data_IF_717467928738
#
_entry.id   IF_717467928738
#
_cell.length_a   1.000
_cell.length_b   1.000
_cell.length_c   1.000
_cell.angle_alpha   90.00
_cell.angle_beta   90.00
_cell.angle_gamma   90.00
#
_symmetry.space_group_name_H-M   'P 1'
#
loop_
_entity.id
_entity.type
_entity.pdbx_description
1 polymer ?
#
# COMPACT_ATOMS: atom_id res chain seq x y z
N UNK A 1 34.70 -20.38 14.02
CA UNK A 1 34.29 -21.44 12.42
C UNK A 1 33.00 -21.77 12.14
N UNK A 2 31.90 -22.32 13.26
CA UNK A 2 30.78 -22.50 13.06
C UNK A 2 29.72 -21.28 12.81
N UNK A 3 30.36 -19.88 12.98
CA UNK A 3 29.74 -18.30 13.25
C UNK A 3 29.89 -18.17 11.81
N UNK A 4 31.03 -18.37 11.45
CA UNK A 4 31.27 -17.61 9.48
C UNK A 4 30.54 -18.47 8.71
N UNK A 5 30.83 -19.60 9.13
CA UNK A 5 29.97 -20.68 8.06
C UNK A 5 28.25 -20.40 7.38
N UNK A 6 27.87 -20.31 9.31
CA UNK A 6 26.49 -19.82 8.58
C UNK A 6 26.26 -18.08 8.16
N UNK A 7 27.16 -17.20 8.53
CA UNK A 7 27.35 -16.04 7.70
C UNK A 7 27.51 -15.73 6.30
N UNK A 8 28.72 -16.97 5.45
CA UNK A 8 28.39 -16.98 4.39
C UNK A 8 27.36 -18.22 3.87
N UNK A 9 26.32 -19.15 4.52
CA UNK A 9 25.85 -19.66 4.18
C UNK A 9 24.19 -18.66 3.62
N UNK A 10 23.94 -17.46 4.57
CA UNK A 10 23.19 -16.75 4.65
C UNK A 10 23.79 -15.57 3.39
N UNK A 11 25.17 -14.89 3.51
CA UNK A 11 25.75 -14.71 2.30
C UNK A 11 24.89 -15.16 0.83
N UNK A 12 25.57 -16.17 0.69
CA UNK A 12 24.98 -17.05 -0.43
C UNK A 12 23.54 -17.22 -0.44
N UNK A 13 22.96 -17.25 0.05
CA UNK A 13 21.13 -17.62 -0.02
C UNK A 13 21.08 -16.22 -0.35
N UNK A 14 21.17 -15.26 0.31
CA UNK A 14 20.68 -13.71 -0.39
C UNK A 14 20.85 -13.36 -1.23
N UNK A 15 22.19 -13.74 -1.76
CA UNK A 15 22.98 -13.27 -3.23
C UNK A 15 22.05 -14.09 -4.27
N UNK A 16 21.78 -15.51 -3.76
CA UNK A 16 21.24 -16.25 -4.69
C UNK A 16 19.59 -15.69 -4.82
N UNK A 17 18.90 -15.24 -3.74
CA UNK A 17 17.57 -15.03 -3.81
C UNK A 17 17.85 -13.55 -4.54
N UNK A 18 18.75 -12.74 -4.18
CA UNK A 18 18.82 -11.30 -4.35
C UNK A 18 18.95 -11.27 -6.78
N UNK A 19 19.54 -12.70 -6.96
CA UNK A 19 19.77 -13.09 -8.18
C UNK A 19 18.65 -13.62 -8.94
N UNK A 20 17.81 -14.06 -8.18
CA UNK A 20 16.28 -15.26 -8.49
C UNK A 20 15.15 -14.08 -8.53
N UNK A 21 15.32 -12.60 -7.64
CA UNK A 21 14.15 -12.03 -7.47
C UNK A 21 14.52 -10.65 -8.94
N UNK A 22 15.91 -10.88 -9.47
CA UNK A 22 16.25 -9.76 -10.50
C UNK A 22 15.92 -10.56 -11.90
N UNK A 23 16.14 -12.29 -12.07
CA UNK A 23 15.82 -12.43 -13.42
C UNK A 23 13.98 -12.85 -13.03
N UNK A 24 13.48 -12.68 -12.27
CA UNK A 24 11.75 -12.57 -12.41
C UNK A 24 10.89 -11.25 -12.88
N UNK A 25 11.67 -10.28 -12.40
CA UNK A 25 10.37 -8.81 -12.51
C UNK A 25 11.50 -7.84 -12.55
N UNK A 26 12.41 -7.54 -12.52
CA UNK A 26 13.48 -6.44 -12.07
C UNK A 26 13.25 -5.68 -10.77
N UNK A 27 12.52 -6.03 -9.86
CA UNK A 27 11.61 -5.37 -8.95
C UNK A 27 12.11 -5.37 -7.51
N UNK A 28 13.04 -6.67 -7.30
CA UNK A 28 13.86 -7.20 -6.65
C UNK A 28 14.18 -6.15 -5.21
N UNK A 29 14.50 -4.91 -5.74
CA UNK A 29 14.50 -3.72 -4.39
C UNK A 29 13.22 -3.68 -3.56
N UNK A 30 12.15 -4.00 -3.47
CA UNK A 30 11.10 -4.29 -2.99
C UNK A 30 11.40 -5.19 -1.89
N UNK A 31 11.92 -6.17 -1.94
CA UNK A 31 11.83 -7.59 -1.44
C UNK A 31 13.04 -7.33 -0.28
N UNK A 32 14.30 -6.71 -0.57
CA UNK A 32 15.11 -6.70 0.27
C UNK A 32 15.56 -6.02 1.59
N UNK A 33 14.79 -4.71 2.17
CA UNK A 33 14.44 -4.00 2.96
C UNK A 33 13.57 -5.23 3.67
N UNK A 34 12.35 -5.98 3.53
CA UNK A 34 11.71 -6.87 4.04
C UNK A 34 12.07 -8.27 4.85
N UNK A 35 13.51 -8.59 3.76
CA UNK A 35 14.11 -9.76 4.43
C UNK A 35 14.66 -8.97 5.31
N UNK A 36 16.20 -7.96 5.03
CA UNK A 36 16.45 -7.48 6.73
C UNK A 36 15.87 -7.41 7.81
N UNK A 37 14.69 -6.66 7.93
CA UNK A 37 13.82 -6.30 8.81
C UNK A 37 12.84 -7.72 9.52
N UNK A 38 13.27 -8.84 8.94
CA UNK A 38 12.92 -10.36 8.95
C UNK A 38 13.51 -11.15 9.92
N UNK A 39 14.89 -10.68 9.17
CA UNK A 39 16.32 -11.42 9.52
C UNK A 39 16.69 -10.83 10.78
N UNK A 40 16.67 -9.55 11.34
CA UNK A 40 17.27 -8.89 11.81
C UNK A 40 16.20 -9.05 13.59
N UNK A 41 15.40 -9.39 13.17
CA UNK A 41 13.74 -9.35 14.02
C UNK A 41 14.15 -10.73 14.51
N UNK A 42 13.75 -12.24 13.95
CA UNK A 42 14.27 -13.23 13.54
C UNK A 42 15.80 -13.64 14.75
N UNK A 43 16.79 -13.15 14.32
CA UNK A 43 17.77 -13.89 14.75
C UNK A 43 18.04 -13.16 16.77
N UNK A 44 16.79 -11.92 16.45
CA UNK A 44 17.18 -11.54 18.08
C UNK A 44 15.92 -12.15 18.88
N UNK A 45 15.05 -12.88 18.53
CA UNK A 45 14.12 -14.04 19.09
C UNK A 45 14.71 -15.25 19.17
N UNK A 46 15.46 -15.42 17.59
CA UNK A 46 15.84 -17.25 17.57
C UNK A 46 16.71 -16.90 18.64
N UNK A 47 17.74 -16.18 19.13
CA UNK A 47 19.26 -16.10 20.01
C UNK A 47 18.92 -16.42 21.29
N UNK A 48 17.33 -16.02 21.78
CA UNK A 48 17.09 -15.74 22.96
C UNK A 48 16.97 -17.51 23.61
N UNK A 49 15.56 -18.02 22.36
CA UNK A 49 16.03 -19.42 22.55
C UNK A 49 16.52 -20.40 22.30
N UNK A 50 17.82 -19.71 21.74
CA UNK A 50 19.07 -20.75 20.91
C UNK A 50 19.55 -20.71 22.64
N UNK A 51 19.33 -19.71 23.28
CA UNK A 51 21.12 -19.49 24.62
C UNK A 51 20.14 -20.26 25.75
N UNK A 52 19.06 -20.42 25.80
CA UNK A 52 18.09 -21.12 26.62
C UNK A 52 18.59 -22.92 26.62
N UNK A 53 18.34 -23.58 24.82
CA UNK A 53 18.84 -24.85 24.90
C UNK A 53 20.14 -25.20 24.64
N UNK A 54 21.13 -24.13 24.46
CA UNK A 54 22.51 -24.88 24.51
C UNK A 54 23.07 -25.05 26.00
N UNK A 55 22.23 -24.16 27.15
CA UNK A 55 23.18 -24.76 28.51
C UNK A 55 22.37 -26.20 28.92
N UNK A 56 21.40 -26.44 27.86
CA UNK A 56 20.94 -28.69 28.51
C UNK A 56 22.06 -29.39 27.42
N UNK A 57 22.52 -28.77 26.37
CA UNK A 57 23.28 -29.75 25.54
C UNK A 57 24.75 -29.56 25.45
N UNK A 58 25.39 -29.54 26.47
CA UNK A 58 27.13 -29.76 26.56
C UNK A 58 27.86 -31.02 26.53
N UNK A 59 27.20 -32.09 26.35
CA UNK A 59 27.52 -33.34 26.55
C UNK A 59 27.27 -34.22 25.38
N UNK A 60 27.93 -34.78 24.46
CA UNK A 60 28.13 -35.49 23.10
C UNK A 60 27.63 -34.96 21.90
N UNK A 61 28.68 -34.95 21.34
CA UNK A 61 28.78 -35.52 20.05
C UNK A 61 29.99 -34.83 19.29
N UNK A 62 31.15 -35.61 18.77
CA UNK A 62 32.22 -35.09 18.01
C UNK A 62 31.65 -35.60 16.85
N UNK A 63 31.73 -34.47 15.42
CA UNK A 63 31.60 -34.44 14.39
C UNK A 63 32.21 -35.25 13.61
N UNK A 64 32.27 -35.86 13.13
CA UNK A 64 32.54 -36.84 11.87
C UNK A 64 33.57 -35.91 10.77
N UNK A 65 34.91 -35.46 10.37
CA UNK A 65 35.25 -34.71 9.77
C UNK A 65 34.76 -34.96 8.00
N UNK A 66 34.32 -36.38 7.80
CA UNK A 66 33.98 -36.97 6.51
C UNK A 66 32.73 -36.48 6.36
N UNK A 67 31.76 -36.01 7.41
CA UNK A 67 30.55 -36.15 7.08
C UNK A 67 30.00 -34.39 6.94
N UNK A 68 31.07 -33.90 7.30
CA UNK A 68 31.36 -32.36 6.81
C UNK A 68 31.37 -31.92 5.96
N UNK A 69 32.63 -32.78 5.16
CA UNK A 69 32.99 -32.58 3.61
C UNK A 69 31.91 -32.89 2.88
N UNK A 70 31.32 -34.02 3.17
CA UNK A 70 30.29 -34.57 2.50
C UNK A 70 29.07 -33.91 2.07
N UNK A 71 28.50 -33.04 3.59
CA UNK A 71 27.53 -31.83 3.44
C UNK A 71 27.89 -30.69 2.25
N UNK A 72 29.21 -30.39 2.38
CA UNK A 72 29.38 -28.91 1.70
C UNK A 72 29.77 -29.54 -0.05
N UNK A 73 29.85 -30.44 -0.30
CA UNK A 73 30.02 -31.15 -1.42
C UNK A 73 28.46 -31.42 -2.10
N UNK A 74 27.74 -31.96 -1.32
CA UNK A 74 26.14 -32.02 -1.54
C UNK A 74 25.24 -30.86 -2.13
N UNK A 75 26.11 -29.92 -0.98
CA UNK A 75 25.11 -28.39 -0.90
C UNK A 75 25.58 -27.94 -2.43
N UNK A 76 27.26 -27.70 -2.66
CA UNK A 76 27.95 -27.17 -3.89
C UNK A 76 26.90 -27.63 -4.85
N UNK A 77 26.51 -28.65 -5.44
CA UNK A 77 26.33 -30.00 -6.01
C UNK A 77 25.03 -29.27 -6.34
N UNK A 78 23.93 -28.93 -5.22
CA UNK A 78 22.77 -28.45 -5.23
C UNK A 78 22.56 -26.75 -5.69
N UNK A 79 23.71 -26.28 -5.44
CA UNK A 79 23.84 -25.17 -5.97
C UNK A 79 23.91 -24.60 -7.20
N UNK A 80 25.08 -26.08 -7.84
CA UNK A 80 25.47 -25.79 -9.49
C UNK A 80 24.23 -25.94 -10.14
N UNK A 81 23.51 -27.14 -9.29
CA UNK A 81 22.52 -27.88 -10.24
C UNK A 81 21.11 -26.72 -10.27
N UNK A 82 20.48 -26.01 -9.24
CA UNK A 82 19.92 -24.78 -9.23
C UNK A 82 19.73 -23.57 -9.83
N UNK A 83 21.52 -23.40 -10.46
CA UNK A 83 22.18 -22.79 -10.99
C UNK A 83 21.77 -22.79 -12.51
N UNK A 84 22.27 -23.77 -12.99
CA UNK A 84 21.84 -24.47 -14.33
C UNK A 84 20.53 -24.64 -14.73
N UNK A 85 19.33 -25.10 -13.77
CA UNK A 85 17.75 -25.29 -13.97
C UNK A 85 17.46 -23.58 -14.01
N UNK A 86 18.31 -22.73 -13.28
CA UNK A 86 17.43 -21.36 -13.69
C UNK A 86 17.69 -20.87 -14.90
N UNK A 87 18.87 -21.25 -15.78
CA UNK A 87 19.75 -20.96 -16.82
C UNK A 87 18.96 -21.30 -18.19
N UNK A 88 17.96 -22.11 -17.67
CA UNK A 88 17.44 -23.08 -19.34
C UNK A 88 16.36 -22.63 -19.17
N UNK A 89 14.91 -22.42 -18.65
CA UNK A 89 13.61 -22.07 -19.13
C UNK A 89 12.57 -21.51 -17.89
N UNK A 90 11.74 -20.21 -17.80
CA UNK A 90 11.00 -20.34 -17.26
C UNK A 90 9.76 -21.13 -16.68
N UNK A 91 9.45 -22.39 -17.57
CA UNK A 91 9.08 -23.50 -16.68
C UNK A 91 9.73 -24.18 -15.46
N UNK A 92 10.27 -23.91 -15.19
CA UNK A 92 11.57 -24.34 -14.33
C UNK A 92 11.05 -24.42 -12.50
N UNK A 93 10.27 -23.77 -12.34
CA UNK A 93 10.14 -23.82 -10.93
C UNK A 93 9.43 -24.73 -10.01
N UNK A 94 8.01 -24.88 -11.13
CA UNK A 94 7.37 -26.82 -11.03
C UNK A 94 8.59 -27.41 -11.08
N UNK A 95 9.90 -27.40 -11.11
CA UNK A 95 10.73 -28.16 -11.80
C UNK A 95 11.43 -28.46 -11.02
N UNK A 96 11.35 -27.24 -10.05
CA UNK A 96 12.40 -27.06 -8.92
C UNK A 96 11.68 -27.68 -7.30
N UNK A 97 10.76 -27.50 -7.57
CA UNK A 97 9.45 -28.13 -6.30
C UNK A 97 9.20 -29.19 -6.62
N UNK A 98 9.41 -29.78 -7.80
CA UNK A 98 9.24 -31.49 -7.94
C UNK A 98 10.66 -31.72 -7.75
N UNK A 99 11.87 -31.20 -7.60
CA UNK A 99 12.97 -31.59 -7.43
C UNK A 99 13.19 -31.67 -5.64
N UNK A 100 12.77 -30.89 -5.03
CA UNK A 100 12.35 -30.60 -3.85
C UNK A 100 12.10 -31.50 -2.87
N UNK A 101 10.65 -31.49 -3.54
CA UNK A 101 9.54 -32.80 -3.48
C UNK A 101 10.10 -34.10 -3.63
N UNK A 102 10.84 -34.43 -4.66
CA UNK A 102 11.41 -35.76 -5.16
C UNK A 102 13.19 -36.14 -3.89
N UNK A 103 13.43 -35.15 -3.79
CA UNK A 103 14.54 -35.03 -2.87
C UNK A 103 13.85 -35.07 -1.05
N UNK A 104 13.30 -34.53 -1.12
CA UNK A 104 12.39 -35.55 0.51
C UNK A 104 11.75 -36.55 0.48
N UNK A 105 10.75 -37.63 -0.86
CA UNK A 105 10.51 -38.82 -1.04
C UNK A 105 12.17 -39.59 -0.63
N UNK A 106 13.46 -39.08 -1.69
CA UNK A 106 14.30 -40.12 -1.63
C UNK A 106 15.21 -40.02 -0.25
N UNK A 107 14.88 -38.90 0.23
CA UNK A 107 15.45 -38.79 1.60
C UNK A 107 14.75 -40.10 2.47
N UNK A 108 13.80 -39.88 2.73
CA UNK A 108 12.92 -40.88 3.19
C UNK A 108 13.19 -42.34 3.10
N UNK A 109 13.48 -42.44 1.83
CA UNK A 109 13.75 -44.00 1.61
C UNK A 109 15.12 -44.65 1.83
N UNK A 110 16.07 -43.63 2.14
CA UNK A 110 17.36 -44.22 2.46
C UNK A 110 17.55 -43.72 3.80
N UNK A 111 17.83 -44.74 4.70
CA UNK A 111 18.62 -44.08 6.03
C UNK A 111 19.69 -44.22 6.12
N UNK A 112 20.40 -43.40 5.25
CA UNK A 112 21.86 -43.28 5.16
C UNK A 112 22.36 -41.76 5.43
N UNK A 113 20.80 -40.80 4.89
CA UNK A 113 20.83 -39.62 4.93
C UNK A 113 20.61 -38.28 6.11
N UNK A 114 20.53 -39.26 7.16
CA UNK A 114 19.86 -38.72 8.36
C UNK A 114 20.46 -37.45 8.84
N UNK A 115 21.39 -37.16 8.57
CA UNK A 115 22.64 -35.70 9.08
C UNK A 115 21.92 -34.45 8.06
N UNK A 116 21.38 -34.93 6.54
CA UNK A 116 21.24 -33.89 5.31
C UNK A 116 19.81 -33.69 5.66
N UNK A 117 18.87 -34.62 6.17
CA UNK A 117 17.88 -34.62 6.69
C UNK A 117 16.96 -33.41 7.83
N UNK A 118 18.12 -34.13 8.65
CA UNK A 118 17.60 -33.30 9.89
C UNK A 118 17.78 -31.87 9.77
N UNK A 119 19.34 -31.78 9.01
CA UNK A 119 19.71 -30.44 8.44
C UNK A 119 18.21 -29.13 8.07
N UNK A 120 18.06 -30.13 6.39
CA UNK A 120 16.92 -29.76 5.61
C UNK A 120 15.72 -29.61 6.32
N UNK A 121 15.11 -30.37 7.21
CA UNK A 121 14.08 -30.57 8.01
C UNK A 121 13.94 -29.54 9.37
N UNK A 122 15.46 -29.31 10.13
CA UNK A 122 15.24 -28.01 11.27
C UNK A 122 14.93 -26.58 9.76
N UNK A 123 15.81 -26.56 8.99
CA UNK A 123 15.23 -25.75 7.84
C UNK A 123 13.97 -25.20 7.14
N UNK A 124 13.24 -26.37 6.81
CA UNK A 124 11.92 -26.59 6.24
C UNK A 124 11.19 -26.02 7.66
N UNK A 125 11.40 -26.00 8.61
CA UNK A 125 10.47 -25.88 10.36
C UNK A 125 10.80 -24.54 9.89
N UNK A 126 11.74 -24.17 10.29
CA UNK A 126 12.31 -22.56 9.99
C UNK A 126 11.66 -21.83 9.48
N UNK A 127 11.24 -21.89 7.95
CA UNK A 127 10.52 -21.05 6.59
C UNK A 127 9.35 -21.52 7.00
N UNK A 128 8.73 -22.67 7.36
CA UNK A 128 6.85 -22.28 7.93
C UNK A 128 7.30 -21.20 8.77
N UNK A 129 7.56 -21.55 9.54
CA UNK A 129 7.55 -21.05 11.50
C UNK A 129 7.45 -19.53 10.68
N UNK A 130 8.20 -19.14 9.71
CA UNK A 130 8.73 -17.64 9.45
C UNK A 130 7.36 -16.98 8.76
N UNK A 131 6.81 -18.10 7.53
CA UNK A 131 5.79 -17.55 6.77
C UNK A 131 4.54 -17.47 7.61
N UNK A 132 4.31 -18.40 8.36
CA UNK A 132 3.49 -18.30 9.04
C UNK A 132 3.20 -16.84 9.87
N UNK A 133 4.50 -16.67 11.33
CA UNK A 133 4.44 -15.44 11.43
C UNK A 133 4.29 -14.25 11.05
N UNK A 134 4.95 -14.03 9.63
CA UNK A 134 5.10 -13.20 9.31
C UNK A 134 3.37 -12.68 8.61
N UNK A 135 2.92 -14.25 8.17
CA UNK A 135 1.55 -13.80 7.63
C UNK A 135 0.46 -13.49 8.60
N UNK A 136 0.89 -13.89 9.89
CA UNK A 136 -0.22 -13.39 10.77
C UNK A 136 0.52 -11.87 11.59
N UNK A 137 1.73 -11.48 11.77
CA UNK A 137 2.06 -10.17 11.74
C UNK A 137 1.06 -9.22 10.91
N UNK A 138 1.29 -9.69 9.25
CA UNK A 138 1.25 -8.79 8.19
C UNK A 138 -0.13 -8.67 8.34
N UNK A 139 -1.01 -9.93 8.79
CA UNK A 139 -2.78 -9.65 9.00
C UNK A 139 -3.14 -8.92 9.69
N UNK A 140 -2.93 -9.17 11.05
CA UNK A 140 -3.06 -8.14 12.38
C UNK A 140 -2.67 -7.22 12.90
N UNK A 141 -1.39 -6.92 12.70
CA UNK A 141 -0.45 -6.26 13.31
C UNK A 141 0.15 -5.13 12.20
N UNK A 142 0.89 -5.12 11.36
CA UNK A 142 1.50 -4.21 10.64
C UNK A 142 1.98 -4.53 9.51
N UNK A 143 1.69 -3.85 8.27
CA UNK A 143 1.99 -4.15 7.12
C UNK A 143 2.98 -3.15 6.44
N UNK A 144 3.71 -3.46 5.39
CA UNK A 144 4.58 -2.72 4.71
C UNK A 144 4.00 -2.33 2.98
N UNK A 145 3.86 -0.78 2.98
CA UNK A 145 3.59 -0.26 1.63
C UNK A 145 4.58 0.45 0.92
N UNK A 146 4.50 0.62 -0.50
CA UNK A 146 4.78 1.64 -1.22
C UNK A 146 4.29 2.54 -1.52
N UNK A 147 4.57 3.68 -1.97
CA UNK A 147 3.62 4.71 -2.50
C UNK A 147 4.61 4.88 -4.08
N UNK A 148 3.60 4.33 -5.09
CA UNK A 148 4.02 4.48 -6.61
C UNK A 148 3.20 5.78 -6.76
N UNK A 149 2.36 6.09 -6.46
CA UNK A 149 1.55 7.59 -6.85
C UNK A 149 1.74 8.67 -6.18
N UNK A 150 1.82 9.96 -6.82
CA UNK A 150 2.07 11.33 -6.30
C UNK A 150 0.93 11.95 -5.34
N UNK A 151 -0.48 11.33 -5.58
CA UNK A 151 -1.52 11.45 -4.96
C UNK A 151 -1.35 12.64 -3.71
N UNK A 152 -0.28 12.00 -2.88
CA UNK A 152 0.04 12.34 -1.49
C UNK A 152 1.66 12.90 -1.61
N UNK A 153 1.77 13.21 -2.67
CA UNK A 153 3.30 14.38 -2.88
C UNK A 153 3.39 15.04 -2.30
N UNK A 154 4.81 15.18 -1.52
CA UNK A 154 5.21 16.36 -0.88
C UNK A 154 4.90 16.32 1.25
N UNK A 155 3.37 15.17 1.59
CA UNK A 155 3.22 14.85 2.74
C UNK A 155 4.41 13.15 2.71
N UNK A 156 3.97 12.50 1.61
CA UNK A 156 4.50 11.04 1.10
C UNK A 156 5.24 11.29 -0.72
N UNK A 157 6.14 10.84 -0.54
CA UNK A 157 6.73 10.60 -2.12
C UNK A 157 6.76 9.62 -2.59
N UNK A 158 6.56 9.65 -4.11
CA UNK A 158 6.65 8.25 -4.61
C UNK A 158 8.38 7.73 -4.39
N UNK A 159 7.96 6.42 -3.89
CA UNK A 159 8.94 5.47 -3.48
C UNK A 159 9.38 5.40 -2.05
N UNK A 160 8.92 6.17 -1.06
CA UNK A 160 8.44 6.39 -0.56
C UNK A 160 7.64 4.60 0.25
N UNK A 161 8.54 4.08 1.43
CA UNK A 161 8.06 2.86 1.75
C UNK A 161 7.26 3.07 3.35
N UNK A 162 6.10 2.84 3.34
CA UNK A 162 5.23 3.02 4.77
C UNK A 162 5.23 1.81 5.46
N UNK A 163 5.35 1.80 6.97
CA UNK A 163 4.76 1.04 7.81
C UNK A 163 3.17 1.49 8.44
N UNK A 164 2.08 0.54 8.13
CA UNK A 164 1.02 0.73 8.17
C UNK A 164 0.05 -0.17 9.44
N UNK A 165 -0.20 0.40 10.75
CA UNK A 165 -0.55 -0.33 11.87
C UNK A 165 -1.92 -0.32 11.71
N UNK A 166 -2.55 -2.02 11.94
CA UNK A 166 -3.92 -2.45 11.65
C UNK A 166 -4.52 -2.01 12.65
N UNK A 167 -3.49 -2.41 13.63
CA UNK A 167 -3.70 -2.46 15.22
C UNK A 167 -4.67 -1.01 15.77
N UNK A 168 -4.00 0.17 14.93
CA UNK A 168 -4.98 1.40 15.20
C UNK A 168 -6.23 1.62 15.24
N UNK A 169 -6.92 0.99 14.20
CA UNK A 169 -8.24 0.93 14.18
C UNK A 169 -8.76 -0.11 14.56
N UNK A 170 -7.80 -1.28 14.75
CA UNK A 170 -8.47 -2.33 14.93
C UNK A 170 -8.09 -3.37 13.58
N UNK A 171 -7.42 -4.46 13.78
CA UNK A 171 -7.61 -5.63 12.48
C UNK A 171 -8.37 -5.86 12.42
N UNK A 172 -9.12 -6.38 11.29
CA UNK A 172 -10.04 -6.74 10.20
C UNK A 172 -9.92 -7.92 10.06
N UNK A 173 -10.50 -9.09 10.05
CA UNK A 173 -10.66 -10.84 9.92
C UNK A 173 -10.84 -10.73 8.35
N UNK A 174 -9.91 -11.32 7.25
CA UNK A 174 -9.78 -11.40 6.44
C UNK A 174 -10.99 -12.08 6.25
N UNK A 175 -11.55 -11.58 4.64
CA UNK A 175 -12.78 -11.93 4.19
C UNK A 175 -12.97 -13.47 3.24
N UNK A 176 -11.63 -13.29 2.68
CA UNK A 176 -10.82 -14.45 2.12
C UNK A 176 -9.52 -15.40 2.71
N UNK A 177 -9.94 -16.23 3.83
CA UNK A 177 -9.26 -16.56 4.83
C UNK A 177 -8.25 -17.54 3.72
N UNK A 178 -8.32 -18.42 2.99
CA UNK A 178 -7.79 -19.03 2.23
C UNK A 178 -7.02 -18.27 0.64
N UNK A 179 -5.69 -17.66 1.39
CA UNK A 179 -4.82 -17.17 0.42
C UNK A 179 -3.53 -17.40 0.54
N UNK A 180 -3.12 -17.26 -0.83
CA UNK A 180 -1.45 -17.63 -0.66
C UNK A 180 -0.75 -16.50 -0.04
N UNK A 181 0.63 -16.95 0.88
CA UNK A 181 0.92 -16.04 1.81
C UNK A 181 1.65 -15.27 1.40
N UNK A 182 1.50 -13.99 2.23
CA UNK A 182 2.25 -12.54 1.20
C UNK A 182 2.02 -12.06 0.09
N UNK A 183 1.19 -12.75 -0.59
CA UNK A 183 0.51 -12.12 -1.70
C UNK A 183 -0.95 -11.88 -1.56
N UNK A 184 -0.97 -10.55 -2.23
CA UNK A 184 -2.32 -9.53 -2.13
C UNK A 184 -3.64 -10.05 -3.22
N UNK A 185 -3.72 -10.02 -4.43
CA UNK A 185 -4.49 -10.69 -5.13
C UNK A 185 -4.25 -11.19 -6.09
N UNK A 186 -2.81 -11.02 -7.18
CA UNK A 186 -2.62 -12.20 -7.98
C UNK A 186 -1.79 -12.69 -8.10
N UNK A 187 -1.60 -14.04 -8.07
CA UNK A 187 -0.16 -14.47 -8.10
C UNK A 187 1.35 -14.08 -9.01
N UNK A 188 1.73 -13.51 -8.74
CA UNK A 188 3.71 -13.06 -9.30
C UNK A 188 4.17 -13.40 -10.26
N UNK A 189 3.69 -14.68 -10.69
CA UNK A 189 3.76 -15.62 -11.52
C UNK A 189 3.15 -15.46 -13.21
N UNK A 190 2.20 -15.04 -12.69
CA UNK A 190 1.09 -15.13 -13.53
C UNK A 190 0.46 -13.66 -14.04
N UNK A 191 -0.50 -13.73 -15.12
CA UNK A 191 -1.04 -12.51 -15.74
C UNK A 191 -2.44 -12.15 -14.91
N UNK A 192 -3.22 -13.30 -14.45
CA UNK A 192 -4.57 -12.82 -13.77
C UNK A 192 -4.71 -14.09 -13.27
N UNK A 193 -4.14 -14.87 -12.44
CA UNK A 193 -4.75 -16.11 -11.50
C UNK A 193 -4.52 -15.33 -10.10
N UNK A 194 -5.65 -15.51 -9.53
CA UNK A 194 -6.14 -14.75 -8.45
C UNK A 194 -5.24 -15.82 -7.07
N UNK A 195 -4.67 -15.24 -5.73
CA UNK A 195 -3.73 -15.71 -4.93
C UNK A 195 -4.63 -16.15 -3.79
N UNK A 196 -5.82 -16.46 -4.20
CA UNK A 196 -6.77 -16.60 -3.03
C UNK A 196 -7.96 -17.56 -3.31
N UNK A 197 -8.78 -17.60 -2.96
CA UNK A 197 -10.26 -18.56 -3.35
C UNK A 197 -11.01 -18.19 -2.04
N UNK A 198 -12.35 -17.93 -3.26
CA UNK A 198 -13.41 -17.44 -2.49
C UNK A 198 -14.43 -18.55 -2.09
N UNK A 199 -13.99 -20.09 -2.17
CA UNK A 199 -14.90 -21.52 -1.76
C UNK A 199 -15.15 -20.44 -0.02
N UNK A 200 -14.65 -19.95 0.38
CA UNK A 200 -14.66 -19.49 1.94
C UNK A 200 -14.94 -17.93 2.37
N UNK A 201 -15.85 -17.70 2.10
CA UNK A 201 -16.29 -16.00 2.48
C UNK A 201 -16.51 -15.82 3.93
N UNK A 202 -15.53 -14.90 4.57
CA UNK A 202 -16.20 -14.80 6.26
C UNK A 202 -17.04 -13.33 5.97
N UNK A 203 -18.22 -13.07 6.46
CA UNK A 203 -18.07 -11.98 7.04
C UNK A 203 -17.38 -10.93 7.59
N UNK A 204 -17.91 -9.72 7.20
CA UNK A 204 -17.37 -8.64 7.91
C UNK A 204 -17.07 -8.31 9.77
N UNK A 205 -15.47 -8.47 9.65
CA UNK A 205 -15.58 -8.22 11.15
C UNK A 205 -14.33 -7.82 11.36
N UNK A 206 -14.26 -6.72 12.72
CA UNK A 206 -13.29 -5.38 12.94
C UNK A 206 -13.18 -5.84 14.16
N UNK A 207 -11.75 -6.26 14.63
CA UNK A 207 -11.61 -6.72 16.45
C UNK A 207 -10.95 -4.57 16.70
N UNK A 208 -11.60 -5.10 18.40
CA UNK A 208 -11.17 -3.81 19.50
C UNK A 208 -9.83 -2.98 18.39
N UNK A 209 -9.93 -1.83 18.20
CA UNK A 209 -8.55 -1.20 17.50
C UNK A 209 -8.18 -0.39 19.42
N UNK A 210 -6.77 0.40 19.00
CA UNK A 210 -6.42 1.22 20.21
C UNK A 210 -6.89 2.91 20.14
N UNK A 211 -7.86 2.85 18.90
CA UNK A 211 -8.71 4.00 18.92
C UNK A 211 -9.30 4.51 17.27
N UNK A 212 -10.32 5.49 16.93
CA UNK A 212 -10.66 5.78 16.19
C UNK A 212 -10.40 6.48 15.16
N UNK A 213 -10.43 6.20 14.12
CA UNK A 213 -9.98 7.48 12.79
C UNK A 213 -10.80 8.84 13.12
N UNK A 214 -9.44 9.04 13.36
CA UNK A 214 -9.40 10.73 13.06
C UNK A 214 -9.59 11.93 11.83
N UNK A 215 -9.81 13.06 11.97
CA UNK A 215 -9.45 13.51 10.76
C UNK A 215 -7.84 14.19 11.02
N UNK A 216 -7.69 14.20 9.36
CA UNK A 216 -6.02 14.38 9.14
C UNK A 216 -5.55 13.12 9.25
N UNK A 217 -5.70 12.00 9.51
CA UNK A 217 -5.27 10.66 9.31
C UNK A 217 -4.81 10.26 7.85
N UNK A 218 -3.72 9.75 7.81
CA UNK A 218 -3.17 9.26 6.61
C UNK A 218 -3.74 7.57 6.88
N UNK A 219 -4.58 7.38 6.22
CA UNK A 219 -5.17 6.19 6.03
C UNK A 219 -5.34 5.12 4.64
N UNK A 220 -4.93 4.21 5.15
CA UNK A 220 -4.75 2.94 3.89
C UNK A 220 -6.19 2.08 3.68
N UNK A 221 -6.47 2.02 2.51
CA UNK A 221 -7.80 1.34 2.42
C UNK A 221 -7.35 0.48 1.10
N UNK A 222 -9.09 -0.49 0.70
CA UNK A 222 -8.89 -0.51 -0.05
C UNK A 222 -10.07 -0.19 -1.29
N UNK A 223 -9.60 0.09 -2.45
CA UNK A 223 -10.49 0.86 -3.03
C UNK A 223 -11.93 0.79 -3.62
N UNK A 224 -12.93 1.81 -3.18
CA UNK A 224 -13.95 1.32 -3.25
C UNK A 224 -14.50 1.18 -4.47
N UNK A 225 -14.31 2.05 -5.69
CA UNK A 225 -14.73 1.97 -6.95
C UNK A 225 -14.14 1.43 -7.57
N UNK A 226 -13.14 0.10 -7.34
CA UNK A 226 -12.65 -0.97 -8.19
C UNK A 226 -13.75 -2.04 -8.55
N UNK A 227 -13.95 -1.58 -9.86
CA UNK A 227 -14.85 -2.97 -10.84
C UNK A 227 -15.00 -4.20 -11.19
N UNK A 228 -13.39 -4.88 -10.91
CA UNK A 228 -12.71 -6.02 -11.06
C UNK A 228 -13.01 -7.43 -10.31
N UNK A 229 -14.68 -6.62 -9.69
CA UNK A 229 -15.36 -7.86 -8.48
C UNK A 229 -14.61 -8.54 -7.54
N UNK A 230 -13.63 -7.96 -7.37
CA UNK A 230 -12.69 -8.71 -6.40
C UNK A 230 -13.44 -8.21 -4.75
N UNK A 231 -13.63 -9.76 -4.02
CA UNK A 231 -13.63 -9.06 -2.59
C UNK A 231 -13.08 -7.97 -1.81
N UNK A 232 -13.70 -7.60 -0.87
CA UNK A 232 -13.20 -5.82 -0.03
C UNK A 232 -11.67 -6.38 0.07
N UNK A 233 -11.50 -7.15 0.35
CA UNK A 233 -9.93 -7.27 1.27
C UNK A 233 -8.80 -7.86 0.18
N UNK A 234 -8.96 -8.21 -1.22
CA UNK A 234 -8.01 -8.24 -2.33
C UNK A 234 -8.81 -6.95 -3.32
N UNK A 235 -9.21 -5.87 -2.93
CA UNK A 235 -9.05 -4.52 -4.01
C UNK A 235 -7.90 -4.06 -3.70
N UNK A 236 -7.65 -3.13 -4.89
CA UNK A 236 -6.48 -2.79 -4.61
C UNK A 236 -6.95 -1.52 -3.35
N UNK A 237 -4.92 -1.39 -2.86
CA UNK A 237 -5.10 -0.40 -1.72
C UNK A 237 -4.34 1.16 -2.07
N UNK A 238 -5.26 1.95 -1.42
CA UNK A 238 -5.04 3.37 -1.37
C UNK A 238 -5.12 3.89 -0.49
N UNK A 239 -3.91 4.56 -0.30
CA UNK A 239 -3.32 5.81 0.65
C UNK A 239 -4.07 7.04 0.65
N UNK A 240 -4.67 7.39 1.50
CA UNK A 240 -4.96 9.11 1.26
C UNK A 240 -5.43 9.97 2.88
N UNK A 241 -5.46 10.78 2.96
CA UNK A 241 -5.98 11.75 4.08
C UNK A 241 -7.47 11.95 4.57
N UNK A 242 -7.37 11.59 5.60
CA UNK A 242 -9.13 11.32 6.00
C UNK A 242 -9.53 12.98 6.70
N UNK A 243 -9.93 13.38 5.16
CA UNK A 243 -10.38 14.74 5.96
C UNK A 243 -11.84 15.31 6.81
N UNK A 244 -12.63 13.91 6.17
CA UNK A 244 -14.34 14.00 7.19
C UNK A 244 -14.61 12.50 7.52
N UNK A 245 -15.07 12.64 8.82
CA UNK A 245 -15.44 11.53 9.61
C UNK A 245 -17.13 11.02 9.88
N UNK A 246 -17.54 9.98 10.19
CA UNK A 246 -18.97 9.88 10.13
C UNK A 246 -19.89 11.15 11.05
N UNK A 247 -20.68 11.58 9.93
CA UNK A 247 -21.61 13.27 10.53
C UNK A 247 -21.11 14.08 10.01
N UNK A 248 -19.91 14.55 9.73
CA UNK A 248 -19.55 15.83 8.94
C UNK A 248 -19.92 15.97 8.00
N UNK A 249 -19.78 17.06 7.84
CA UNK A 249 -20.38 17.87 6.22
C UNK A 249 -19.47 18.85 5.87
N UNK A 250 -18.88 18.34 4.59
CA UNK A 250 -17.78 18.95 3.90
C UNK A 250 -18.46 19.28 2.91
N UNK A 251 -17.50 20.30 2.34
CA UNK A 251 -17.72 21.20 1.10
C UNK A 251 -16.43 22.13 0.53
N UNK A 252 -15.98 22.17 -0.36
CA UNK A 252 -15.11 22.67 -1.14
C UNK A 252 -15.28 23.77 -1.98
N UNK A 253 -14.91 24.98 -1.45
CA UNK A 253 -15.21 26.48 -1.85
C UNK A 253 -13.40 26.41 -2.92
N UNK A 254 -13.65 26.95 -3.63
CA UNK A 254 -12.76 27.44 -4.66
C UNK A 254 -11.01 26.74 -4.19
N UNK A 255 -11.61 25.66 -3.96
CA UNK A 255 -10.61 24.60 -3.58
C UNK A 255 -9.52 24.41 -1.99
N UNK A 256 -10.46 25.32 -1.48
CA UNK A 256 -10.72 25.38 -0.28
C UNK A 256 -11.70 24.53 0.54
N UNK A 257 -10.66 23.43 1.10
CA UNK A 257 -12.30 22.60 1.71
C UNK A 257 -12.19 23.00 3.76
N UNK A 258 -13.47 23.11 3.86
CA UNK A 258 -14.37 23.26 4.71
C UNK A 258 -14.83 21.82 5.49
N UNK A 259 -14.84 21.74 6.77
CA UNK A 259 -15.50 20.98 7.71
C UNK A 259 -16.35 21.07 8.37
N UNK A 260 -17.33 20.83 8.61
CA UNK A 260 -18.27 21.69 9.67
C UNK A 260 -18.35 23.36 9.37
N UNK A 261 -18.29 23.61 8.34
CA UNK A 261 -18.48 25.57 8.02
C UNK A 261 -16.90 25.85 8.56
N UNK A 262 -16.07 25.19 8.96
CA UNK A 262 -14.26 26.13 9.35
C UNK A 262 -13.36 25.69 8.14
N UNK A 263 -12.62 26.32 8.03
CA UNK A 263 -11.47 25.65 6.81
C UNK A 263 -10.68 24.56 7.47
N UNK A 264 -10.39 23.15 6.54
CA UNK A 264 -9.56 22.10 7.19
C UNK A 264 -8.06 23.04 8.00
N UNK A 265 -8.26 22.24 9.13
CA UNK A 265 -7.03 22.34 10.13
C UNK A 265 -5.91 21.86 8.73
N UNK A 266 -4.29 21.82 9.17
CA UNK A 266 -3.41 21.16 8.85
C UNK A 266 -2.57 21.19 9.70
N UNK A 267 -2.24 20.02 9.99
CA UNK A 267 -1.21 19.09 10.67
C UNK A 267 -0.03 19.44 10.04
N UNK A 268 1.01 19.65 11.44
CA UNK A 268 2.45 20.17 11.16
C UNK A 268 2.76 18.59 10.01
N UNK A 269 3.32 19.34 9.11
CA UNK A 269 3.78 17.66 8.25
C UNK A 269 3.11 17.84 6.75
N UNK A 270 2.02 17.86 6.90
CA UNK A 270 1.14 18.07 5.93
C UNK A 270 1.27 19.06 4.52
N UNK A 271 1.46 18.74 3.52
CA UNK A 271 2.32 19.73 2.37
C UNK A 271 1.38 19.45 0.79
N UNK A 272 -0.18 20.25 1.38
CA UNK A 272 -0.80 20.41 0.34
C UNK A 272 -0.46 21.13 -1.29
N UNK A 273 -0.97 20.39 -2.54
CA UNK A 273 -0.06 20.87 -3.55
C UNK A 273 -1.53 21.49 -4.20
N UNK A 274 -1.52 22.41 -4.95
CA UNK A 274 -2.44 22.83 -6.38
C UNK A 274 -1.41 23.19 -7.50
N UNK A 275 -2.30 23.32 -8.26
CA UNK A 275 -1.95 23.39 -9.88
C UNK A 275 -1.82 24.98 -9.99
N UNK A 276 -0.81 25.34 -10.40
CA UNK A 276 0.07 26.80 -10.92
C UNK A 276 -0.19 27.19 -11.97
N UNK A 277 -0.33 27.92 -12.54
CA UNK A 277 -0.59 28.70 -13.55
C UNK A 277 0.93 29.93 -13.53
N UNK A 278 1.73 29.25 -14.14
CA UNK A 278 3.07 30.20 -14.46
C UNK A 278 3.37 31.02 -15.31
N UNK A 279 3.99 32.13 -15.68
CA UNK A 279 4.38 32.33 -16.79
C UNK A 279 5.65 32.81 -16.37
N UNK A 280 6.59 33.09 -17.72
CA UNK A 280 8.11 33.53 -17.50
C UNK A 280 7.82 34.33 -18.73
N UNK A 281 9.13 35.39 -18.66
CA UNK A 281 9.76 36.04 -19.83
C UNK A 281 10.94 35.51 -19.85
N UNK A 282 11.06 36.23 -21.14
CA UNK A 282 12.54 35.34 -21.97
C UNK A 282 13.02 33.87 -21.74
N UNK A 283 14.28 33.65 -20.92
CA UNK A 283 14.40 32.08 -20.10
C UNK A 283 13.34 31.48 -19.65
N UNK A 284 12.94 30.54 -20.05
CA UNK A 284 12.16 29.59 -19.39
C UNK A 284 12.58 29.11 -17.72
N UNK A 285 11.89 28.27 -16.94
CA UNK A 285 11.90 27.77 -15.72
C UNK A 285 13.25 26.73 -16.00
N UNK A 286 14.10 26.95 -15.28
CA UNK A 286 15.03 25.68 -14.99
C UNK A 286 14.93 24.43 -13.85
N UNK A 287 14.54 23.51 -14.78
CA UNK A 287 14.22 22.14 -14.60
C UNK A 287 14.99 22.22 -13.14
N UNK A 288 16.40 21.96 -13.11
CA UNK A 288 17.25 21.65 -12.32
C UNK A 288 16.84 22.79 -10.98
N UNK A 289 16.80 23.48 -10.32
CA UNK A 289 16.72 24.47 -9.95
C UNK A 289 15.11 24.11 -9.11
N UNK A 290 14.22 23.84 -10.05
CA UNK A 290 12.93 23.22 -9.63
C UNK A 290 12.71 21.97 -8.62
N UNK A 291 13.71 21.17 -9.35
CA UNK A 291 14.06 19.96 -8.64
C UNK A 291 14.48 19.96 -6.96
N UNK A 292 15.74 20.68 -7.49
CA UNK A 292 16.45 20.77 -6.14
C UNK A 292 16.25 21.52 -4.91
N UNK A 293 15.64 22.67 -5.29
CA UNK A 293 14.89 23.29 -4.33
C UNK A 293 13.84 23.40 -3.98
N UNK A 294 12.41 22.91 -4.62
CA UNK A 294 11.39 22.87 -4.79
C UNK A 294 11.21 21.13 -4.63
N UNK A 295 11.91 20.47 -5.02
CA UNK A 295 11.23 18.81 -5.14
C UNK A 295 10.05 18.50 -6.57
N UNK A 296 10.37 19.72 -7.10
CA UNK A 296 9.53 20.00 -8.20
C UNK A 296 9.81 18.90 -9.44
N UNK A 297 9.23 17.82 -9.66
CA UNK A 297 9.79 16.79 -10.70
C UNK A 297 9.56 17.06 -12.56
N UNK A 298 9.91 16.32 -13.26
CA UNK A 298 9.48 16.46 -14.63
C UNK A 298 7.66 16.15 -15.00
N UNK A 299 7.52 15.34 -13.89
CA UNK A 299 5.91 15.10 -14.35
C UNK A 299 5.25 15.71 -13.29
N UNK A 300 5.94 17.10 -12.45
CA UNK A 300 4.85 17.96 -12.21
C UNK A 300 4.96 19.17 -13.03
N UNK A 301 5.48 19.00 -14.08
CA UNK A 301 5.41 20.33 -14.76
C UNK A 301 4.73 19.79 -16.47
N UNK A 302 3.61 20.39 -16.65
CA UNK A 302 3.12 20.44 -17.87
C UNK A 302 3.32 22.24 -18.81
N UNK A 303 3.27 21.85 -19.84
CA UNK A 303 4.08 23.34 -20.96
C UNK A 303 2.80 23.54 -21.62
N UNK A 304 1.94 24.44 -21.24
CA UNK A 304 0.99 24.86 -21.96
C UNK A 304 1.07 26.17 -22.26
N UNK A 305 2.14 26.45 -22.99
CA UNK A 305 2.50 27.35 -23.94
C UNK A 305 3.70 27.99 -24.32
N UNK A 306 4.19 28.91 -25.31
CA UNK A 306 5.32 29.53 -25.29
C UNK A 306 5.58 30.38 -23.82
N UNK A 307 6.38 30.11 -22.71
CA UNK A 307 6.59 30.42 -21.71
C UNK A 307 5.27 30.62 -20.45
N UNK A 308 4.67 29.62 -21.09
CA UNK A 308 3.11 29.06 -19.83
C UNK A 308 3.67 27.98 -19.32
N UNK A 309 3.75 27.52 -17.96
CA UNK A 309 3.75 26.17 -17.62
C UNK A 309 2.45 26.00 -16.13
N UNK A 310 1.88 25.01 -16.34
CA UNK A 310 1.15 24.15 -15.12
C UNK A 310 1.60 23.74 -14.50
N UNK A 311 2.07 23.95 -13.29
CA UNK A 311 3.28 23.31 -12.05
C UNK A 311 2.27 23.22 -10.58
N UNK A 312 2.21 21.58 -9.88
CA UNK A 312 2.15 21.10 -8.99
C UNK A 312 2.85 21.56 -8.07
N UNK A 313 2.31 22.89 -7.06
CA UNK A 313 3.09 23.41 -6.41
C UNK A 313 2.74 23.52 -4.88
N UNK A 314 3.32 23.58 -3.60
CA UNK A 314 2.91 24.05 -2.56
C UNK A 314 2.53 25.72 -2.49
N UNK A 315 2.08 26.05 -1.36
CA UNK A 315 1.80 27.72 -1.31
C UNK A 315 2.77 27.86 -0.93
N UNK A 316 3.80 27.44 -0.21
CA UNK A 316 5.44 28.12 0.13
C UNK A 316 6.55 27.56 -1.49
N UNK A 317 6.62 26.61 -1.72
CA UNK A 317 6.95 26.84 -3.03
C UNK A 317 6.21 27.71 -4.10
N UNK A 318 5.49 28.43 -4.23
CA UNK A 318 4.63 29.27 -5.48
C UNK A 318 5.06 31.12 -4.95
N UNK A 319 5.20 30.93 -3.76
CA UNK A 319 5.57 31.98 -3.04
C UNK A 319 7.39 32.21 -3.50
N UNK A 320 8.09 31.16 -3.53
CA UNK A 320 8.95 31.44 -3.77
C UNK A 320 9.72 31.64 -5.21
N UNK A 321 9.17 30.92 -5.94
CA UNK A 321 8.71 30.73 -7.47
C UNK A 321 8.33 32.40 -7.67
N UNK A 322 7.67 32.62 -7.41
CA UNK A 322 6.77 34.10 -7.47
C UNK A 322 8.51 35.44 -7.07
N UNK A 323 9.53 34.98 -6.80
CA UNK A 323 10.41 36.00 -6.44
C UNK A 323 11.38 35.34 -7.87
N UNK A 324 11.09 34.85 -8.59
CA UNK A 324 12.52 34.59 -9.51
C UNK A 324 11.94 35.52 -10.53
N UNK A 325 13.43 36.65 -11.14
CA UNK A 325 13.25 37.64 -12.09
C UNK A 325 12.73 37.36 -13.14
N UNK A 326 12.63 36.04 -13.82
CA UNK A 326 11.68 36.19 -14.86
C UNK A 326 10.33 35.50 -15.13
N UNK A 327 9.95 35.43 -14.05
CA UNK A 327 8.55 35.14 -13.36
C UNK A 327 7.68 36.26 -13.14
N UNK A 328 6.48 36.28 -14.10
CA UNK A 328 6.01 37.77 -14.46
C UNK A 328 4.48 37.20 -13.84
N UNK A 329 4.03 35.59 -13.42
CA UNK A 329 3.27 35.33 -13.04
C UNK A 329 2.69 34.37 -12.14
N UNK A 330 2.45 34.08 -11.09
CA UNK A 330 2.25 32.69 -10.41
C UNK A 330 0.54 32.87 -9.89
N UNK A 331 0.14 32.06 -10.37
CA UNK A 331 -1.50 32.23 -10.14
C UNK A 331 -2.35 30.57 -9.34
N UNK A 332 -2.89 30.55 -8.53
CA UNK A 332 -3.26 29.06 -8.29
C UNK A 332 -4.32 28.70 -9.46
N UNK A 333 -4.13 28.03 -10.22
CA UNK A 333 -5.28 27.29 -11.28
C UNK A 333 -6.63 27.01 -10.81
N UNK A 334 -7.91 27.83 -10.44
CA UNK A 334 -9.09 27.09 -10.10
C UNK A 334 -10.02 26.89 -10.79
N UNK A 335 -10.46 25.73 -11.01
CA UNK A 335 -11.72 25.41 -11.98
C UNK A 335 -12.59 26.16 -11.46
N UNK A 336 -13.45 27.15 -12.59
CA UNK A 336 -14.54 27.71 -12.43
C UNK A 336 -15.74 27.32 -13.20
N UNK A 337 -15.08 26.21 -14.03
CA UNK A 337 -16.17 25.68 -15.02
C UNK A 337 -17.18 25.02 -13.64
N UNK A 338 -18.31 25.03 -14.41
CA UNK A 338 -19.18 24.35 -13.91
C UNK A 338 -19.43 22.31 -14.71
N UNK A 339 -19.07 22.34 -14.08
CA UNK A 339 -19.02 20.35 -14.64
C UNK A 339 -17.82 20.10 -15.36
N UNK A 340 -17.07 19.02 -14.64
CA UNK A 340 -16.55 17.71 -15.24
C UNK A 340 -17.43 16.46 -14.78
N UNK A 341 -18.38 16.02 -16.09
CA UNK A 341 -19.55 14.88 -15.59
C UNK A 341 -18.45 13.77 -15.93
N UNK A 342 -17.24 13.40 -15.94
CA UNK A 342 -16.70 12.19 -15.87
C UNK A 342 -15.91 12.13 -14.88
N UNK A 343 -15.65 13.33 -14.22
CA UNK A 343 -14.45 12.33 -12.94
C UNK A 343 -15.04 13.22 -11.49
N UNK A 344 -16.31 13.62 -11.40
CA UNK A 344 -16.92 14.30 -10.01
C UNK A 344 -17.88 13.48 -9.76
N UNK A 345 -17.86 13.00 -8.45
CA UNK A 345 -18.67 12.58 -7.46
C UNK A 345 -19.40 13.59 -7.20
N UNK A 346 -20.86 13.27 -7.16
CA UNK A 346 -21.79 12.17 -8.09
C UNK A 346 -22.03 12.87 -9.19
N UNK A 347 -22.37 11.90 -10.91
CA UNK A 347 -21.89 12.73 -11.71
C UNK A 347 -23.03 13.59 -12.17
N UNK A 348 -24.34 13.76 -11.25
CA UNK A 348 -24.90 14.41 -11.70
C UNK A 348 -25.39 15.76 -10.74
N UNK A 349 -24.27 16.14 -10.67
CA UNK A 349 -24.28 17.26 -9.40
C UNK A 349 -23.29 18.81 -10.65
N UNK A 350 -23.65 20.03 -10.41
CA UNK A 350 -22.82 20.90 -11.25
C UNK A 350 -21.43 21.29 -10.00
N UNK A 351 -20.67 20.26 -10.02
CA UNK A 351 -20.11 20.29 -9.05
C UNK A 351 -18.45 19.67 -9.41
N UNK A 352 -17.47 20.35 -9.63
CA UNK A 352 -16.25 20.20 -9.70
C UNK A 352 -15.21 20.01 -9.07
N UNK A 353 -13.47 19.70 -8.64
CA UNK A 353 -12.49 19.59 -7.88
C UNK A 353 -12.78 20.46 -7.03
N UNK A 354 -12.62 21.48 -7.51
CA UNK A 354 -12.55 22.88 -6.59
C UNK A 354 -13.93 23.83 -5.81
N UNK A 355 -15.10 23.17 -6.49
CA UNK A 355 -16.14 23.71 -5.72
C UNK A 355 -17.54 22.68 -5.68
N UNK A 356 -17.19 21.50 -4.35
CA UNK A 356 -18.15 20.54 -3.97
C UNK A 356 -18.74 20.90 -2.98
N UNK A 357 -19.68 19.85 -2.78
CA UNK A 357 -20.66 19.39 -1.77
C UNK A 357 -21.65 21.19 -1.67
N UNK A 358 -22.30 21.31 -0.70
CA UNK A 358 -22.11 20.65 0.60
C UNK A 358 -22.88 18.92 0.61
N UNK A 359 -21.94 18.33 1.14
CA UNK A 359 -22.12 16.75 1.48
C UNK A 359 -21.99 16.51 2.83
N UNK A 360 -23.36 15.68 3.62
CA UNK A 360 -23.26 15.29 5.13
C UNK A 360 -22.58 13.78 4.93
N UNK A 361 -21.07 13.37 5.59
CA UNK A 361 -20.81 12.09 5.52
C UNK A 361 -21.79 10.82 6.72
N UNK A 362 -21.99 9.51 6.45
CA UNK A 362 -22.99 9.06 6.94
C UNK A 362 -22.92 8.55 7.77
N UNK A 363 -23.46 8.49 8.72
CA UNK A 363 -22.79 7.88 10.05
C UNK A 363 -23.54 6.50 10.47
N UNK A 364 -23.30 5.24 11.20
CA UNK A 364 -24.15 4.42 11.33
C UNK A 364 -24.94 4.43 12.40
N UNK A 365 -26.46 3.91 12.05
CA UNK A 365 -27.33 4.33 12.60
C UNK A 365 -28.09 5.79 12.39
N UNK A 366 -27.82 7.02 11.47
CA UNK A 366 -27.90 7.74 11.19
C UNK A 366 -29.34 7.62 10.01
N UNK A 367 -30.32 8.34 9.94
CA UNK A 367 -31.50 8.30 8.89
C UNK A 367 -31.36 9.41 7.97
N UNK A 368 -31.52 9.62 6.86
CA UNK A 368 -31.81 10.90 6.39
C UNK A 368 -33.01 10.49 5.47
N UNK A 369 -33.82 11.30 4.94
CA UNK A 369 -34.83 11.67 3.77
C UNK A 369 -34.50 11.49 2.67
N UNK A 370 -35.04 10.29 2.34
CA UNK A 370 -34.67 10.58 0.50
C UNK A 370 -34.86 11.03 -0.59
N UNK A 371 -34.58 11.61 -1.41
CA UNK A 371 -35.20 12.29 -2.57
C UNK A 371 -34.37 12.40 -4.08
N UNK A 372 -35.27 12.75 -4.23
CA UNK A 372 -34.52 12.88 -6.01
C UNK A 372 -33.39 13.33 -6.49
N UNK A 373 -32.92 14.35 -5.75
CA UNK A 373 -32.02 15.27 -5.25
C UNK A 373 -30.87 14.59 -4.81
N UNK A 374 -31.02 13.67 -3.44
CA UNK A 374 -30.35 13.48 -2.76
C UNK A 374 -29.79 12.17 -3.06
N UNK A 375 -30.33 11.22 -3.69
CA UNK A 375 -30.39 9.94 -3.87
C UNK A 375 -29.13 9.61 -4.47
N UNK A 376 -28.59 10.32 -5.99
CA UNK A 376 -27.52 10.11 -6.51
C UNK A 376 -26.10 10.38 -5.28
N UNK A 377 -26.04 10.89 -4.36
CA UNK A 377 -24.95 10.51 -3.13
C UNK A 377 -25.43 9.30 -2.79
N UNK A 378 -26.32 9.16 -2.54
CA UNK A 378 -26.09 7.70 -1.62
C UNK A 378 -26.48 6.27 -2.21
N UNK A 379 -26.86 6.59 -3.66
CA UNK A 379 -26.72 5.43 -4.57
C UNK A 379 -25.89 4.12 -3.95
N UNK A 380 -24.54 4.58 -4.47
CA UNK A 380 -23.45 3.56 -4.25
C UNK A 380 -23.19 2.71 -2.78
N UNK A 381 -23.96 3.74 -1.69
CA UNK A 381 -24.04 3.23 -0.55
C UNK A 381 -24.97 2.08 -0.17
N UNK A 382 -26.18 2.72 -0.94
CA UNK A 382 -27.03 1.55 -0.86
C UNK A 382 -26.63 -0.08 -1.65
N UNK A 383 -26.55 0.60 -3.24
CA UNK A 383 -26.83 -0.38 -3.52
C UNK A 383 -25.02 -1.39 -3.53
N UNK A 384 -24.01 -0.61 -3.22
CA UNK A 384 -22.77 -1.89 -3.33
C UNK A 384 -22.40 -1.60 -1.82
N UNK A 385 -22.38 -1.15 -1.32
CA UNK A 385 -21.82 -1.58 -0.39
C UNK A 385 -22.66 -1.41 1.10
N UNK A 386 -24.02 -1.50 1.09
CA UNK A 386 -24.74 -1.80 1.71
C UNK A 386 -25.80 -3.51 1.36
N UNK A 387 -25.80 -3.65 0.09
CA UNK A 387 -26.00 -4.65 -0.57
C UNK A 387 -27.70 -4.76 -1.13
N UNK A 388 -28.35 -3.95 -1.19
CA UNK A 388 -29.86 -3.28 -1.67
C UNK A 388 -29.77 -3.32 -2.66
N UNK A 389 -31.10 -3.30 -3.72
CA UNK A 389 -31.97 -3.23 -4.73
C UNK A 389 -32.22 -1.19 -4.40
N UNK A 390 -32.03 -0.67 -5.50
CA UNK A 390 -32.20 0.60 -5.69
C UNK A 390 -32.71 0.93 -7.05
N UNK A 391 -34.40 1.10 -7.02
CA UNK A 391 -34.71 1.42 -7.82
C UNK A 391 -35.74 3.30 -7.93
N UNK A 392 -35.87 3.47 -9.15
CA UNK A 392 -36.27 4.97 -9.31
C UNK A 392 -37.37 5.03 -10.22
N UNK A 393 -38.83 4.97 -9.77
CA UNK A 393 -39.87 5.18 -10.69
C UNK A 393 -40.41 6.17 -10.33
N UNK A 394 -40.67 7.13 -11.94
CA UNK A 394 -41.56 8.35 -11.06
C UNK A 394 -41.59 9.31 -9.97
N UNK A 395 -40.58 9.01 -9.93
CA UNK A 395 -39.69 9.62 -8.30
C UNK A 395 -40.01 9.32 -7.17
N UNK A 396 -40.30 8.39 -6.73
CA UNK A 396 -40.72 7.20 -6.13
C UNK A 396 -39.74 6.39 -5.75
N UNK A 397 -38.72 6.26 -4.95
CA UNK A 397 -37.60 5.64 -4.37
C UNK A 397 -38.03 4.22 -3.92
N UNK A 398 -37.79 3.14 -4.44
CA UNK A 398 -37.63 1.40 -3.95
C UNK A 398 -36.71 1.45 -3.17
N UNK A 399 -36.47 0.74 -2.20
CA UNK A 399 -35.47 0.11 -1.87
C UNK A 399 -35.90 -1.48 -1.03
N UNK A 400 -35.60 -2.53 -2.08
CA UNK A 400 -35.90 -3.92 -1.65
C UNK A 400 -37.08 -4.38 -2.20
N UNK A 401 -37.41 -3.61 -3.28
CA UNK A 401 -39.17 -3.54 -3.46
C UNK A 401 -40.08 -2.75 -2.39
N UNK A 402 -39.53 -2.07 -1.59
CA UNK A 402 -40.37 -1.38 -0.77
C UNK A 402 -40.47 0.65 -0.81
N UNK A 403 -41.38 1.49 -1.01
CA UNK A 403 -40.83 2.61 -1.08
C UNK A 403 -40.20 2.72 0.31
N UNK A 404 -39.14 4.07 -0.10
CA UNK A 404 -38.18 4.20 1.28
C UNK A 404 -38.10 5.72 0.81
N UNK A 405 -38.97 6.70 2.06
CA UNK A 405 -38.87 7.98 2.14
C UNK A 405 -37.39 8.18 2.98
N UNK A 406 -37.14 6.92 3.47
CA UNK A 406 -35.61 7.22 4.39
C UNK A 406 -35.30 6.36 4.36
N UNK A 407 -33.81 6.49 4.48
CA UNK A 407 -32.61 5.29 4.79
C UNK A 407 -31.90 5.04 6.29
N UNK A 408 -31.61 4.63 6.64
CA UNK A 408 -30.93 4.39 8.01
C UNK A 408 -29.64 3.57 7.45
N UNK A 409 -28.28 4.08 7.48
CA UNK A 409 -27.11 3.90 7.44
C UNK A 409 -26.74 2.62 8.35
N UNK A 410 -26.02 1.42 7.56
CA UNK A 410 -25.77 0.33 8.34
C UNK A 410 -23.99 0.59 8.84
N UNK A 411 -23.25 1.22 8.51
CA UNK A 411 -21.94 1.47 8.42
C UNK A 411 -21.13 3.05 8.37
N UNK A 412 -20.18 3.09 9.30
CA UNK A 412 -19.74 4.15 9.12
C UNK A 412 -19.06 4.42 7.94
N UNK A 413 -19.13 5.63 7.48
CA UNK A 413 -18.57 6.41 6.14
C UNK A 413 -17.23 7.29 6.31
N UNK A 414 -16.38 7.91 5.59
CA UNK A 414 -15.15 8.26 5.51
C UNK A 414 -14.85 9.21 4.08
N UNK A 415 -14.26 10.51 4.23
CA UNK A 415 -14.31 11.28 3.12
C UNK A 415 -12.66 11.21 3.01
N UNK A 416 -12.43 10.79 2.33
CA UNK A 416 -10.59 10.81 1.59
C UNK A 416 -10.20 11.75 0.64
N UNK A 417 -9.19 12.41 0.89
CA UNK A 417 -8.67 13.09 -0.27
C UNK A 417 -7.04 13.27 -0.05
N UNK A 418 -6.34 12.92 -1.23
CA UNK A 418 -5.03 13.14 -1.53
C UNK A 418 -4.36 14.71 -0.95
N UNK A 419 -3.20 15.11 -0.72
CA UNK A 419 -2.67 16.43 -0.22
C UNK A 419 -2.16 16.74 -1.94
N UNK A 420 -2.24 16.24 -2.26
CA UNK A 420 -1.85 16.54 -3.68
C UNK A 420 -2.93 17.30 -4.86
N UNK A 421 -3.93 18.26 -4.42
CA UNK A 421 -5.58 18.44 -4.31
C UNK A 421 -5.59 17.92 -5.65
N UNK A 422 -4.86 18.68 -6.86
CA UNK A 422 -5.34 18.82 -8.54
C UNK A 422 -4.79 17.38 -8.92
N UNK A 423 -3.68 16.71 -8.37
CA UNK A 423 -3.69 15.29 -8.78
C UNK A 423 -3.78 14.18 -7.82
N UNK A 424 -5.12 13.92 -7.87
CA UNK A 424 -5.53 12.74 -6.79
C UNK A 424 -7.20 12.73 -6.88
N UNK A 425 -6.66 10.98 -7.58
CA UNK A 425 -8.22 10.59 -7.85
C UNK A 425 -8.29 10.37 -6.37
N UNK A 426 -9.60 10.33 -5.69
CA UNK A 426 -10.03 10.42 -4.78
C UNK A 426 -11.52 10.81 -4.09
N UNK A 427 -11.92 10.71 -2.80
CA UNK A 427 -13.01 10.90 -2.99
C UNK A 427 -14.56 11.75 -3.35
N UNK A 428 -13.83 13.05 -3.78
CA UNK A 428 -13.71 14.07 -4.95
C UNK A 428 -14.70 13.12 -6.02
N UNK A 429 -13.95 12.02 -6.60
CA UNK A 429 -13.95 11.02 -7.78
C UNK A 429 -15.17 10.04 -7.68
N UNK A 430 -14.64 9.35 -6.71
CA UNK A 430 -15.64 7.99 -6.55
C UNK A 430 -16.79 8.20 -5.03
N UNK A 431 -17.00 8.99 -4.57
CA UNK A 431 -17.35 8.93 -2.93
C UNK A 431 -17.07 8.71 -1.89
N UNK A 432 -17.33 8.05 -1.24
CA UNK A 432 -17.34 7.99 0.20
C UNK A 432 -16.43 6.07 0.29
N UNK A 433 -15.75 6.18 1.29
CA UNK A 433 -15.12 4.88 1.72
C UNK A 433 -15.95 4.62 2.95
N UNK A 434 -16.48 3.28 2.48
CA UNK A 434 -17.04 2.61 3.86
C UNK A 434 -16.06 1.73 4.96
N UNK A 435 -16.43 1.52 6.19
CA UNK A 435 -15.63 1.04 7.29
C UNK A 435 -15.12 -0.39 6.90
N UNK A 436 -15.74 -1.37 5.90
CA UNK A 436 -15.09 -2.61 5.84
C UNK A 436 -13.35 -2.32 5.47
N UNK A 437 -13.84 -1.15 4.61
CA UNK A 437 -12.70 -0.93 3.71
C UNK A 437 -11.13 -0.58 4.00
N UNK A 438 -11.76 0.09 5.47
CA UNK A 438 -10.40 0.48 6.25
C UNK A 438 -9.51 -0.72 6.12
N UNK A 439 -8.06 -0.21 5.89
CA UNK A 439 -7.03 -1.20 6.38
C UNK A 439 -6.21 -1.12 7.34
N UNK A 440 -5.91 0.38 7.66
CA UNK A 440 -4.94 0.62 8.80
C UNK A 440 -4.35 2.77 8.84
N UNK A 441 -3.83 2.65 9.63
CA UNK A 441 -3.29 3.94 9.75
C UNK A 441 -2.02 3.90 9.49
N UNK A 442 -1.41 4.91 8.10
CA UNK A 442 0.07 4.97 8.17
C UNK A 442 0.90 5.77 9.11
N UNK A 443 1.97 4.94 9.43
CA UNK A 443 2.65 5.49 11.14
C UNK A 443 4.33 6.11 10.65
N UNK A 444 4.59 5.69 9.52
CA UNK A 444 5.81 6.44 8.97
C UNK A 444 6.35 5.58 8.13
N UNK A 445 6.97 6.37 7.33
CA UNK A 445 8.19 6.01 6.77
C UNK A 445 9.43 5.47 7.00
N UNK A 446 9.61 4.60 6.84
CA UNK A 446 10.64 3.18 6.86
C UNK A 446 12.09 3.06 6.50
N UNK A 447 11.70 3.13 5.10
CA UNK A 447 12.68 3.58 4.10
C UNK A 447 11.81 4.53 2.59
N UNK A 448 12.85 5.09 1.94
CA UNK A 448 12.72 6.06 0.89
C UNK A 448 13.41 5.85 -0.23
N UNK A 449 13.05 5.66 -1.44
CA UNK A 449 14.17 5.48 -2.33
C UNK A 449 13.20 6.34 -3.61
N UNK A 450 14.25 7.05 -4.50
CA UNK A 450 14.58 8.43 -4.90
C UNK A 450 14.68 7.56 -6.50
N UNK A 451 13.80 7.54 -7.37
CA UNK A 451 13.88 6.67 -8.51
C UNK A 451 14.78 7.69 -9.86
N UNK A 452 14.98 9.13 -9.41
CA UNK A 452 15.39 10.15 -10.09
C UNK A 452 16.52 10.35 -10.20
N UNK A 453 17.06 10.22 -8.51
CA UNK A 453 19.03 9.75 -8.37
C UNK A 453 19.30 9.03 -8.95
N UNK A 454 20.68 9.36 -8.45
CA UNK A 454 21.62 8.14 -9.13
C UNK A 454 22.54 7.93 -7.92
N UNK A 455 23.16 6.55 -7.92
CA UNK A 455 24.20 5.80 -6.66
C UNK A 455 23.42 5.83 -5.14
N UNK A 456 24.13 6.27 -4.20
CA UNK A 456 23.62 5.99 -2.89
C UNK A 456 22.54 7.15 -2.56
N UNK A 457 22.88 8.33 -3.33
CA UNK A 457 21.28 9.70 -3.37
C UNK A 457 20.33 9.17 -3.31
N UNK A 458 19.88 7.78 -4.13
CA UNK A 458 18.90 6.79 -4.10
C UNK A 458 18.27 7.35 -3.16
N UNK A 459 18.73 6.65 -2.01
CA UNK A 459 18.21 6.62 -0.77
C UNK A 459 17.77 8.28 0.05
N UNK A 460 16.82 8.70 0.24
CA UNK A 460 16.17 9.60 0.93
C UNK A 460 16.98 9.84 2.55
N UNK A 461 17.78 9.91 2.89
CA UNK A 461 18.20 9.61 4.32
C UNK A 461 17.51 10.42 4.81
N UNK A 462 16.97 11.22 5.06
CA UNK A 462 16.36 12.60 5.76
C UNK A 462 14.74 11.98 5.80
N UNK A 463 14.10 10.70 5.04
CA UNK A 463 12.75 10.42 5.26
C UNK A 463 13.01 8.95 6.22
N UNK A 464 14.26 8.76 6.41
CA UNK A 464 13.88 7.34 7.31
C UNK A 464 13.47 7.66 8.53
N UNK A 465 12.60 6.94 9.17
CA UNK A 465 11.72 6.65 10.04
C UNK A 465 10.75 8.18 10.63
N UNK A 466 10.67 8.93 9.18
CA UNK A 466 10.02 9.69 9.49
C UNK A 466 8.25 9.46 9.92
N UNK A 467 7.58 10.45 10.51
CA UNK A 467 6.11 10.02 11.36
C UNK A 467 5.42 11.08 10.09
N UNK A 468 4.57 9.55 9.47
CA UNK A 468 3.07 10.33 8.48
C UNK A 468 2.34 11.07 10.01
N UNK A 469 2.37 12.04 9.73
CA UNK A 469 0.95 13.11 10.36
C UNK A 469 0.15 13.81 9.51
#
# INVERSE_FOLDING_TARGET
MKTSLKIIAFLIFTLIWSIFVYLINGEWLYFFPLLIADVIFFETISWQFWKKKKKEKKETEKEDPKIVRLTHVIIFTFIIIGLLIVLYSASTIFKIIAIVVLIQIFGFIRKGFSIAYKELKSWNNAIIFAVIAATILRTFLIEAYTIPTSSMEKSMLIGDFLFVSKTSYGPRVPITPIAFPLVHHTLPWTKNKKSYSEAIKLPYHRMKGLGDIERNDCVVFNWPAEKLGRPVDKKENYVKRCVGIPGDKIEVIDGVLNVNKLPQEEPIGMKKQFIYKVKTKGSGLNPKILYNKFDVTKNDIYRSGNNEYSIFLTESSSKEIKKFNNVTLVERNIDTTKRDLEYTFPNNKDWNIDNFGPITIPKRGSTIKLNTKNIAIYRDIIERYESNTLEINNDEILINDVLALEYTFQMNYYWMMGDNRHNSADSRVWGFVPEDHIVGKALFVWMSWDTNAKGLNKIRWNRLFTSVK
#
